data_IF_814906167582
#
_entry.id   IF_814906167582
#
_cell.length_a   1.000
_cell.length_b   1.000
_cell.length_c   1.000
_cell.angle_alpha   90.00
_cell.angle_beta   90.00
_cell.angle_gamma   90.00
#
_symmetry.space_group_name_H-M   'P 1'
#
loop_
_entity.id
_entity.type
_entity.pdbx_description
1 polymer ?
#
# COMPACT_ATOMS: atom_id res chain seq x y z
N UNK A 1 -26.12 -3.45 4.28
CA UNK A 1 -24.84 -4.14 3.57
C UNK A 1 -24.00 -4.05 4.82
N UNK A 2 -23.50 -4.43 6.12
CA UNK A 2 -23.28 -4.81 7.15
C UNK A 2 -21.79 -5.42 7.17
N UNK A 3 -20.97 -4.72 8.07
CA UNK A 3 -19.05 -5.33 7.89
C UNK A 3 -19.28 -6.85 7.12
N UNK A 4 -19.75 -7.65 7.87
CA UNK A 4 -19.92 -8.84 7.75
C UNK A 4 -20.55 -9.20 6.61
N UNK A 5 -21.01 -8.71 5.53
CA UNK A 5 -21.72 -9.06 4.42
C UNK A 5 -21.02 -9.28 3.50
N UNK A 6 -21.51 -10.78 2.91
CA UNK A 6 -20.67 -11.22 1.70
C UNK A 6 -20.45 -10.61 0.66
N UNK A 7 -19.19 -10.49 0.36
CA UNK A 7 -18.87 -9.68 -1.32
C UNK A 7 -19.56 -10.37 -2.48
N UNK A 8 -19.55 -9.26 -3.32
CA UNK A 8 -20.92 -10.06 -4.41
C UNK A 8 -19.96 -11.33 -5.48
N UNK A 9 -20.77 -12.18 -5.38
CA UNK A 9 -20.48 -13.59 -5.94
C UNK A 9 -20.15 -13.70 -7.41
N UNK A 10 -20.42 -12.61 -7.93
CA UNK A 10 -19.97 -12.01 -9.04
C UNK A 10 -19.15 -11.53 -9.67
N UNK A 11 -17.78 -11.67 -10.86
CA UNK A 11 -17.07 -10.53 -11.23
C UNK A 11 -17.59 -9.26 -11.53
N UNK A 12 -18.76 -9.45 -12.49
CA UNK A 12 -19.22 -8.28 -12.55
C UNK A 12 -19.95 -7.16 -11.34
N UNK A 13 -20.65 -8.11 -10.54
CA UNK A 13 -21.42 -7.71 -9.54
C UNK A 13 -19.94 -7.12 -8.33
N UNK A 14 -18.94 -7.33 -8.66
CA UNK A 14 -17.47 -6.67 -7.87
C UNK A 14 -17.20 -5.50 -8.81
N UNK A 15 -17.19 -5.29 -9.85
CA UNK A 15 -16.98 -4.19 -10.75
C UNK A 15 -17.88 -2.95 -10.68
N UNK A 16 -19.19 -3.13 -10.14
CA UNK A 16 -20.32 -3.05 -10.19
C UNK A 16 -20.10 -1.81 -8.79
N UNK A 17 -19.92 -3.17 -8.04
CA UNK A 17 -20.32 -2.42 -6.42
C UNK A 17 -18.89 -1.48 -5.86
N UNK A 18 -17.69 -1.60 -6.65
CA UNK A 18 -16.51 -1.43 -6.52
C UNK A 18 -16.89 0.31 -7.34
N UNK A 19 -17.44 0.45 -8.48
CA UNK A 19 -17.38 1.47 -9.24
C UNK A 19 -18.48 2.22 -8.64
N UNK A 20 -19.51 1.96 -7.81
CA UNK A 20 -20.75 2.55 -7.29
C UNK A 20 -20.04 3.41 -6.03
N UNK A 21 -19.09 2.45 -4.97
CA UNK A 21 -18.37 2.59 -3.94
C UNK A 21 -17.28 4.13 -4.00
N UNK A 22 -16.57 4.06 -5.66
CA UNK A 22 -15.33 4.67 -5.76
C UNK A 22 -16.36 6.16 -6.02
N UNK A 23 -17.55 6.22 -6.94
CA UNK A 23 -17.90 7.09 -7.65
C UNK A 23 -18.78 8.05 -5.88
N UNK A 24 -19.31 7.40 -4.74
CA UNK A 24 -19.65 7.80 -3.61
C UNK A 24 -18.29 8.87 -2.93
N UNK A 25 -17.05 8.02 -2.80
CA UNK A 25 -16.05 8.56 -2.11
C UNK A 25 -15.83 9.28 -2.54
N UNK A 26 -15.11 9.51 -4.28
CA UNK A 26 -14.63 10.37 -5.05
C UNK A 26 -15.62 12.22 -5.01
N UNK A 27 -16.54 11.93 -4.85
CA UNK A 27 -18.01 13.06 -5.01
C UNK A 27 -18.06 13.04 -4.09
N UNK A 28 -18.26 13.00 -2.63
CA UNK A 28 -18.18 13.24 -1.49
C UNK A 28 -16.77 14.23 -1.16
N UNK A 29 -15.74 13.32 -1.34
CA UNK A 29 -14.46 14.38 -0.63
C UNK A 29 -13.90 15.25 -1.71
N UNK A 30 -14.75 15.33 -3.34
CA UNK A 30 -14.71 16.31 -3.83
C UNK A 30 -15.72 18.17 -3.12
N UNK A 31 -16.80 17.41 -2.39
CA UNK A 31 -17.63 18.29 -2.18
C UNK A 31 -16.94 19.02 -0.60
N UNK A 32 -15.94 17.81 0.08
CA UNK A 32 -15.61 18.21 1.36
C UNK A 32 -16.30 17.55 2.57
N UNK A 33 -16.86 16.66 1.89
CA UNK A 33 -17.87 15.85 2.76
C UNK A 33 -17.16 15.04 3.39
N UNK A 34 -15.82 15.08 4.81
CA UNK A 34 -15.15 14.34 5.10
C UNK A 34 -15.29 13.68 6.11
N UNK A 35 -15.30 12.21 6.45
CA UNK A 35 -16.20 11.92 7.99
C UNK A 35 -15.07 12.43 9.23
N UNK A 36 -15.62 12.98 10.06
CA UNK A 36 -14.64 13.52 11.14
C UNK A 36 -15.52 12.82 12.35
N UNK A 37 -14.77 12.52 13.27
CA UNK A 37 -14.97 11.79 14.38
C UNK A 37 -15.63 10.41 14.37
N UNK A 38 -16.91 10.08 15.15
CA UNK A 38 -18.03 9.19 14.51
C UNK A 38 -18.57 9.30 13.96
N UNK A 39 -18.94 10.77 13.58
CA UNK A 39 -19.97 10.67 12.41
C UNK A 39 -19.95 10.31 11.07
N UNK A 40 -20.54 10.04 10.50
CA UNK A 40 -20.21 8.96 9.14
C UNK A 40 -21.61 9.16 8.12
N UNK A 41 -22.30 10.13 7.82
CA UNK A 41 -23.49 10.28 7.39
C UNK A 41 -23.80 9.63 5.87
N UNK A 42 -22.63 9.62 4.93
CA UNK A 42 -22.58 8.82 4.08
C UNK A 42 -21.92 7.21 4.02
N UNK A 43 -21.73 6.72 4.81
CA UNK A 43 -20.98 5.57 4.98
C UNK A 43 -20.39 5.72 4.25
N UNK A 44 -18.56 6.43 4.16
CA UNK A 44 -17.66 6.83 3.58
C UNK A 44 -16.67 5.47 3.87
N UNK A 45 -16.79 5.63 5.41
CA UNK A 45 -15.88 4.20 5.58
C UNK A 45 -16.36 2.59 5.39
N UNK A 46 -17.61 2.84 5.09
CA UNK A 46 -18.31 1.24 5.10
C UNK A 46 -17.10 0.84 3.40
N UNK A 47 -18.05 2.39 2.85
CA UNK A 47 -17.47 1.98 1.13
C UNK A 47 -15.64 1.93 1.22
N UNK A 48 -15.19 2.22 1.66
CA UNK A 48 -13.95 2.10 1.65
C UNK A 48 -13.47 0.73 1.94
N UNK A 49 -14.28 0.10 3.12
CA UNK A 49 -14.18 -1.39 3.63
C UNK A 49 -14.42 -2.23 2.63
N UNK A 50 -15.82 -1.96 1.86
CA UNK A 50 -16.18 -2.66 0.87
C UNK A 50 -15.39 -2.76 -0.65
N UNK A 51 -14.83 -1.87 -1.28
CA UNK A 51 -13.43 -1.78 -1.93
C UNK A 51 -12.34 -3.04 -0.94
N UNK A 52 -11.73 -2.85 -0.59
CA UNK A 52 -11.00 -3.54 0.34
C UNK A 52 -10.85 -4.84 0.31
N UNK A 53 -12.53 -5.09 1.34
CA UNK A 53 -12.77 -6.90 0.66
C UNK A 53 -12.81 -7.62 -0.63
N UNK A 54 -13.41 -6.50 -1.52
CA UNK A 54 -13.46 -7.35 -3.02
C UNK A 54 -12.22 -7.30 -3.18
N UNK A 55 -11.51 -6.37 -3.69
CA UNK A 55 -10.13 -6.61 -3.81
C UNK A 55 -9.13 -7.44 -3.53
N UNK A 56 -9.18 -7.78 -2.02
CA UNK A 56 -8.67 -8.97 -1.05
C UNK A 56 -9.07 -9.95 -1.47
N UNK A 57 -10.44 -10.43 -1.76
CA UNK A 57 -11.20 -11.81 -2.14
C UNK A 57 -11.14 -11.94 -3.48
N UNK A 58 -11.38 -11.17 -3.99
CA UNK A 58 -11.33 -10.96 -5.63
C UNK A 58 -10.43 -11.24 -6.52
N UNK A 59 -8.99 -11.11 -5.60
CA UNK A 59 -7.53 -10.96 -6.39
C UNK A 59 -7.24 -10.00 -7.21
N UNK A 60 -8.18 -8.70 -7.00
CA UNK A 60 -8.13 -7.40 -8.15
C UNK A 60 -6.80 -6.53 -7.45
N UNK A 61 -6.10 -6.69 -8.58
CA UNK A 61 -4.77 -5.50 -8.40
C UNK A 61 -4.26 -4.55 -8.46
N UNK A 62 -5.18 -3.33 -9.63
CA UNK A 62 -5.44 -2.53 -9.57
C UNK A 62 -4.94 -1.33 -8.42
N UNK A 63 -4.21 -0.27 -8.99
CA UNK A 63 -3.63 0.64 -8.24
C UNK A 63 -5.06 1.56 -7.60
N UNK A 64 -5.68 1.93 -6.20
CA UNK A 64 -6.94 2.45 -5.92
C UNK A 64 -6.82 3.73 -6.42
N UNK A 65 -5.81 4.69 -6.23
CA UNK A 65 -5.32 5.95 -6.59
C UNK A 65 -5.76 6.23 -7.50
N UNK A 66 -5.22 5.28 -8.75
CA UNK A 66 -5.51 5.93 -9.75
C UNK A 66 -6.91 5.49 -10.74
N UNK A 67 -7.55 4.93 -9.38
CA UNK A 67 -8.97 4.11 -10.11
C UNK A 67 -9.73 5.83 -9.38
N UNK A 68 -9.30 6.53 -8.48
CA UNK A 68 -10.09 7.51 -7.92
C UNK A 68 -9.58 8.81 -8.45
N UNK A 69 -8.49 8.75 -9.07
CA UNK A 69 -8.07 9.88 -10.34
C UNK A 69 -8.45 9.57 -11.54
N UNK A 70 -8.83 8.67 -11.66
CA UNK A 70 -9.88 8.40 -13.33
C UNK A 70 -11.22 8.79 -12.70
N UNK A 71 -11.89 8.55 -11.49
CA UNK A 71 -13.45 8.61 -11.48
C UNK A 71 -13.76 10.05 -11.09
N UNK A 72 -12.56 10.51 -11.03
CA UNK A 72 -12.41 11.90 -10.19
C UNK A 72 -12.52 12.90 -12.13
N UNK A 73 -11.76 12.30 -13.08
CA UNK A 73 -11.84 13.03 -14.01
C UNK A 73 -12.79 13.12 -14.81
N UNK A 74 -14.03 11.72 -14.56
CA UNK A 74 -15.09 11.59 -15.37
C UNK A 74 -15.85 12.20 -14.73
N UNK A 75 -16.04 13.23 -13.84
CA UNK A 75 -16.91 14.08 -13.27
C UNK A 75 -16.76 15.48 -14.20
N UNK A 76 -15.65 15.28 -15.08
CA UNK A 76 -15.71 16.84 -16.46
C UNK A 76 -15.45 18.18 -15.17
N UNK A 77 -15.88 19.29 -15.63
CA UNK A 77 -16.10 20.59 -15.53
C UNK A 77 -16.68 20.93 -13.78
N UNK A 78 -17.27 19.78 -13.34
CA UNK A 78 -17.83 19.98 -12.39
C UNK A 78 -17.37 20.88 -11.31
N UNK A 79 -18.10 22.02 -10.38
CA UNK A 79 -17.62 22.30 -9.57
C UNK A 79 -17.43 21.48 -7.84
N UNK A 80 -15.84 21.86 -7.74
CA UNK A 80 -15.47 21.18 -6.32
C UNK A 80 -15.34 21.77 -5.28
N UNK A 81 -15.66 21.58 -4.25
CA UNK A 81 -15.49 22.40 -3.11
C UNK A 81 -13.90 22.40 -2.88
N UNK A 82 -13.24 21.24 -2.67
CA UNK A 82 -11.73 21.23 -2.59
C UNK A 82 -11.38 21.34 -4.06
N UNK A 83 -10.10 21.60 -4.29
CA UNK A 83 -9.14 21.20 -5.14
C UNK A 83 -8.78 19.99 -5.96
N UNK A 84 -8.98 19.38 -7.17
CA UNK A 84 -8.80 18.00 -7.11
C UNK A 84 -7.63 17.27 -6.97
N UNK A 85 -6.06 18.14 -6.97
CA UNK A 85 -5.28 17.26 -6.35
C UNK A 85 -5.44 17.02 -4.39
N UNK A 86 -5.54 17.81 -3.90
CA UNK A 86 -6.07 17.67 -2.78
C UNK A 86 -7.02 17.15 -2.31
N UNK A 87 -8.50 16.74 -2.89
CA UNK A 87 -9.91 16.06 -2.82
C UNK A 87 -8.89 14.50 -2.97
N UNK A 88 -8.10 14.31 -3.57
CA UNK A 88 -7.74 12.83 -4.31
C UNK A 88 -6.83 12.40 -2.90
N UNK A 89 -5.63 13.48 -2.57
CA UNK A 89 -4.64 13.49 -1.47
C UNK A 89 -5.36 12.81 -0.56
N UNK A 90 -6.23 13.68 0.31
CA UNK A 90 -7.31 13.03 1.59
C UNK A 90 -7.71 12.42 1.57
N UNK A 91 -8.36 11.55 0.03
CA UNK A 91 -8.94 10.39 0.10
C UNK A 91 -8.27 9.39 -0.05
N UNK A 92 -7.24 9.58 -0.33
CA UNK A 92 -6.13 8.26 -0.52
C UNK A 92 -6.22 7.87 1.23
N UNK A 93 -5.36 9.01 1.89
CA UNK A 93 -4.89 9.06 3.14
C UNK A 93 -6.11 8.48 4.07
N UNK A 94 -7.14 9.01 3.70
CA UNK A 94 -8.83 8.39 4.41
C UNK A 94 -8.55 6.72 3.57
N UNK A 95 -8.71 6.61 2.88
CA UNK A 95 -8.64 5.31 2.18
C UNK A 95 -7.71 4.26 2.98
N UNK A 96 -6.07 4.23 2.72
CA UNK A 96 -5.21 4.05 3.83
C UNK A 96 -5.28 3.54 4.98
N UNK A 97 -5.74 4.63 5.80
CA UNK A 97 -6.31 4.28 7.14
C UNK A 97 -7.30 3.55 7.16
N UNK A 98 -8.24 3.17 6.36
CA UNK A 98 -9.16 2.07 6.52
C UNK A 98 -8.86 0.60 5.92
N UNK A 99 -7.91 0.80 5.17
CA UNK A 99 -7.26 -0.77 5.16
C UNK A 99 -6.46 -1.20 5.91
N UNK A 100 -5.57 0.18 6.73
CA UNK A 100 -4.78 -0.32 8.18
C UNK A 100 -5.72 -0.82 9.25
N UNK A 101 -7.17 -0.12 9.39
CA UNK A 101 -7.65 -0.99 10.01
C UNK A 101 -8.40 -2.23 10.02
N UNK A 102 -8.61 -2.43 9.05
CA UNK A 102 -9.20 -3.58 8.25
C UNK A 102 -8.42 -4.73 8.73
N UNK A 103 -6.94 -4.28 8.70
CA UNK A 103 -6.30 -6.02 9.19
C UNK A 103 -6.00 -5.57 10.49
N UNK A 104 -5.97 -4.33 11.32
CA UNK A 104 -5.86 -4.46 13.03
C UNK A 104 -6.86 -5.04 12.92
N UNK A 105 -8.05 -4.76 12.70
CA UNK A 105 -9.31 -5.82 12.96
C UNK A 105 -9.21 -7.07 13.19
N UNK A 106 -8.63 -7.58 12.08
CA UNK A 106 -8.56 -8.94 11.63
C UNK A 106 -7.56 -9.74 12.40
N UNK A 107 -7.00 -9.16 13.71
CA UNK A 107 -5.99 -9.47 14.28
C UNK A 107 -4.47 -9.54 13.91
N UNK A 108 -4.44 -8.75 12.94
CA UNK A 108 -2.81 -8.76 12.48
C UNK A 108 -2.42 -7.75 13.30
N UNK A 109 -0.68 -8.09 13.61
CA UNK A 109 0.09 -7.21 14.39
C UNK A 109 0.64 -5.73 13.71
N UNK A 110 0.28 -4.60 14.33
CA UNK A 110 0.45 -3.24 14.27
C UNK A 110 2.00 -2.88 13.19
N UNK A 111 2.88 -3.69 14.44
CA UNK A 111 3.64 -3.22 13.57
C UNK A 111 4.22 -3.68 11.99
N UNK A 112 3.96 -4.75 12.38
CA UNK A 112 3.93 -5.62 10.27
C UNK A 112 2.74 -4.88 9.42
N UNK A 113 1.35 -4.39 10.11
CA UNK A 113 0.79 -3.79 8.85
C UNK A 113 1.29 -2.19 9.20
N UNK A 114 2.17 -1.67 9.68
CA UNK A 114 2.63 -0.20 9.50
C UNK A 114 3.55 -0.51 8.42
N UNK A 115 4.55 -1.03 8.46
CA UNK A 115 5.64 -1.78 7.68
C UNK A 115 5.04 -1.95 6.53
N UNK A 116 4.10 -2.79 6.25
CA UNK A 116 3.71 -3.17 4.93
C UNK A 116 2.88 -1.28 3.92
N UNK A 117 2.57 -1.12 4.71
CA UNK A 117 1.55 0.18 4.67
C UNK A 117 2.35 1.57 3.93
N UNK A 118 3.32 1.48 4.56
CA UNK A 118 4.81 2.52 4.39
C UNK A 118 5.51 1.97 2.73
N UNK A 119 4.73 1.18 2.40
CA UNK A 119 5.70 0.80 0.41
C UNK A 119 4.20 0.45 -0.05
N UNK A 120 4.08 1.38 -0.99
CA UNK A 120 3.14 1.36 -2.16
C UNK A 120 1.44 0.54 -1.56
N UNK A 121 1.19 1.57 -0.93
CA UNK A 121 -0.07 1.47 -0.05
C UNK A 121 -1.60 0.97 -1.43
N UNK A 122 -1.32 1.26 -2.45
CA UNK A 122 -2.02 1.75 -3.27
C UNK A 122 -2.95 0.67 -3.87
N UNK A 123 -1.72 -0.52 -3.84
CA UNK A 123 -2.43 -2.00 -4.23
C UNK A 123 -2.73 -3.03 -3.18
N UNK A 124 -4.25 -2.80 -2.55
CA UNK A 124 -4.58 -3.48 -1.09
C UNK A 124 -4.01 -5.05 -1.78
N UNK A 125 -4.21 -5.52 -2.57
CA UNK A 125 -4.17 -7.12 -2.91
C UNK A 125 -2.93 -7.27 -2.73
N UNK A 126 -1.50 -6.31 -3.38
CA UNK A 126 -0.26 -6.66 -2.93
C UNK A 126 0.20 -6.13 -1.72
N UNK A 127 -0.63 -5.61 -1.06
CA UNK A 127 -0.75 -4.93 0.67
C UNK A 127 -0.82 -6.17 1.11
N UNK A 128 -1.99 -6.75 1.32
CA UNK A 128 -2.32 -8.28 1.75
C UNK A 128 -1.51 -9.51 1.84
N UNK A 129 -0.59 -9.34 0.60
CA UNK A 129 0.26 -10.47 0.29
C UNK A 129 1.57 -10.25 0.77
N UNK A 130 1.95 -9.34 0.75
CA UNK A 130 3.03 -8.67 1.34
C UNK A 130 3.40 -8.96 3.05
N UNK A 131 1.88 -8.36 3.69
CA UNK A 131 1.89 -8.56 4.85
C UNK A 131 1.29 -9.95 5.47
N UNK A 132 0.80 -10.98 4.85
CA UNK A 132 1.19 -12.33 4.68
C UNK A 132 2.54 -12.69 4.79
N UNK A 133 3.32 -12.75 3.89
CA UNK A 133 4.20 -13.10 3.73
C UNK A 133 5.53 -13.00 4.77
N UNK A 134 5.03 -10.97 5.25
CA UNK A 134 6.18 -10.74 6.14
C UNK A 134 5.77 -11.42 7.86
N UNK A 135 4.34 -11.26 7.70
CA UNK A 135 3.59 -12.25 8.77
C UNK A 135 4.55 -14.09 9.34
N UNK A 136 4.76 -14.90 8.12
CA UNK A 136 5.30 -15.50 7.84
C UNK A 136 6.50 -16.05 8.38
N UNK A 137 6.87 -14.80 7.65
CA UNK A 137 9.06 -14.51 8.16
C UNK A 137 9.04 -14.10 9.43
N UNK A 138 8.27 -13.30 9.81
CA UNK A 138 8.38 -12.88 11.85
C UNK A 138 8.17 -14.35 12.87
N UNK A 139 7.90 -15.59 12.17
CA UNK A 139 7.91 -16.65 12.71
C UNK A 139 9.24 -17.70 12.54
N UNK A 140 10.12 -17.38 12.05
CA UNK A 140 11.26 -17.57 11.73
C UNK A 140 12.76 -16.99 13.19
N UNK A 141 12.94 -18.03 13.49
CA UNK A 141 14.29 -17.58 14.45
C UNK A 141 15.46 -16.37 14.10
N UNK A 142 15.81 -16.16 12.73
CA UNK A 142 16.50 -15.73 12.08
C UNK A 142 15.85 -14.27 12.44
N UNK A 143 14.45 -14.41 11.69
CA UNK A 143 13.82 -12.93 11.97
C UNK A 143 14.16 -11.48 12.49
N UNK A 144 14.68 -12.18 13.82
CA UNK A 144 14.74 -10.33 14.39
C UNK A 144 16.04 -9.96 14.27
N UNK A 145 17.49 -11.12 14.04
CA UNK A 145 19.02 -10.79 13.34
C UNK A 145 18.76 -10.07 12.01
N UNK A 146 17.66 -10.33 11.13
CA UNK A 146 17.64 -10.23 9.90
C UNK A 146 16.92 -9.05 9.96
N UNK A 147 16.21 -8.45 10.48
CA UNK A 147 15.29 -7.02 10.51
C UNK A 147 16.33 -5.93 11.13
N UNK A 148 17.39 -6.38 12.29
CA UNK A 148 18.54 -5.42 12.96
C UNK A 148 19.15 -5.01 11.62
N UNK A 149 19.95 -6.10 11.06
CA UNK A 149 21.06 -6.28 10.12
C UNK A 149 20.42 -4.95 9.15
N UNK A 150 18.88 -5.32 8.38
CA UNK A 150 18.18 -3.89 7.39
C UNK A 150 18.27 -2.74 7.97
N UNK A 151 17.69 -2.75 9.61
CA UNK A 151 17.51 -1.57 9.78
C UNK A 151 18.87 -0.75 10.10
N UNK A 152 20.13 -1.85 10.03
CA UNK A 152 21.58 -0.78 10.28
C UNK A 152 21.84 -0.26 9.31
N UNK A 153 21.85 -1.34 8.18
CA UNK A 153 22.03 -0.71 6.64
C UNK A 153 20.97 0.12 5.80
N UNK A 154 20.15 0.26 6.27
CA UNK A 154 18.95 1.55 6.25
C UNK A 154 19.60 2.76 6.68
N UNK A 155 20.19 2.95 8.15
CA UNK A 155 20.66 3.69 8.93
C UNK A 155 21.83 4.53 8.52
N UNK A 156 22.92 3.37 8.09
CA UNK A 156 24.12 3.92 7.11
C UNK A 156 23.79 5.06 5.94
N UNK A 157 22.75 3.77 5.14
CA UNK A 157 22.29 4.72 3.94
C UNK A 157 22.01 6.03 4.25
N UNK A 158 21.02 6.34 5.11
CA UNK A 158 20.24 7.50 5.13
C UNK A 158 21.25 8.75 5.56
N UNK A 159 22.19 8.37 6.48
CA UNK A 159 23.13 9.11 7.15
C UNK A 159 24.23 9.37 6.33
N UNK A 160 24.76 8.40 5.89
CA UNK A 160 26.16 8.42 4.60
C UNK A 160 25.84 9.12 3.27
N UNK A 161 24.42 8.59 2.85
CA UNK A 161 24.09 9.10 1.61
C UNK A 161 23.39 10.73 2.00
N UNK A 162 23.04 11.49 3.39
CA UNK A 162 22.45 12.70 3.12
C UNK A 162 23.79 13.58 3.32
N UNK A 163 24.91 13.08 4.31
CA UNK A 163 26.07 13.66 4.63
C UNK A 163 26.78 13.72 2.97
N UNK A 164 26.90 12.91 2.37
CA UNK A 164 27.82 13.11 0.87
C UNK A 164 27.00 13.47 -0.38
N UNK A 165 25.72 13.97 0.08
CA UNK A 165 24.76 14.29 -1.46
C UNK A 165 25.05 13.75 -2.14
N UNK A 166 25.05 11.76 -2.02
CA UNK A 166 25.02 10.75 -3.45
C UNK A 166 23.39 10.52 -3.57
N UNK A 167 22.90 10.95 -4.85
CA UNK A 167 21.93 10.29 -5.01
C UNK A 167 21.99 8.61 -5.04
N UNK A 168 21.32 8.23 -3.59
CA UNK A 168 21.92 6.51 -3.71
C UNK A 168 20.94 5.60 -4.52
N UNK A 169 19.96 6.17 -5.93
CA UNK A 169 19.49 5.85 -6.70
C UNK A 169 20.18 4.82 -7.48
N UNK A 170 21.22 4.88 -7.82
CA UNK A 170 22.17 4.39 -8.99
C UNK A 170 22.24 3.25 -8.17
N UNK A 171 22.82 1.98 -9.95
CA UNK A 171 23.15 1.22 -10.28
C UNK A 171 24.58 1.20 -9.92
N UNK A 172 24.24 0.15 -8.91
CA UNK A 172 26.49 -0.05 -8.23
C UNK A 172 26.88 -0.59 -9.32
N UNK A 173 28.36 -0.33 -9.72
CA UNK A 173 29.23 -0.87 -10.69
C UNK A 173 30.34 -1.64 -9.83
N UNK A 174 30.33 -2.89 -10.04
CA UNK A 174 31.40 -4.02 -9.84
C UNK A 174 32.61 -3.70 -10.34
N UNK A 175 33.15 -3.01 -11.02
CA UNK A 175 34.44 -2.17 -10.77
C UNK A 175 34.97 -1.13 -9.63
N UNK A 176 34.31 -0.55 -8.89
CA UNK A 176 34.26 0.25 -8.08
C UNK A 176 34.42 -0.77 -6.57
N UNK A 177 34.07 -2.21 -6.31
CA UNK A 177 34.12 -2.83 -5.80
C UNK A 177 35.55 -3.16 -5.70
N UNK A 178 36.45 -2.64 -4.36
CA UNK A 178 37.90 -2.60 -3.96
C UNK A 178 37.89 -4.28 -2.50
N UNK A 179 36.79 -4.09 -1.81
CA UNK A 179 36.98 -5.13 -0.28
C UNK A 179 36.47 -6.46 -0.83
N UNK A 180 37.03 -7.21 -0.55
CA UNK A 180 37.04 -8.92 -0.47
C UNK A 180 35.20 -8.86 -0.05
N UNK A 181 34.33 -8.42 1.12
CA UNK A 181 33.40 -8.44 1.60
C UNK A 181 31.84 -7.31 0.87
N UNK A 182 32.35 -6.42 -0.02
CA UNK A 182 31.94 -5.86 -1.11
C UNK A 182 31.43 -6.84 -2.17
N UNK A 183 32.49 -7.57 -2.54
CA UNK A 183 32.43 -8.40 -3.86
C UNK A 183 31.32 -10.10 -3.31
N UNK A 184 31.72 -10.36 -1.91
CA UNK A 184 30.62 -11.09 -1.62
C UNK A 184 29.26 -10.77 -1.42
N UNK A 185 29.11 -9.34 -0.91
CA UNK A 185 27.95 -8.99 -0.82
C UNK A 185 27.02 -8.65 -2.74
N UNK A 186 27.68 -8.34 -3.28
CA UNK A 186 27.37 -8.41 -4.32
C UNK A 186 26.87 -9.64 -5.12
N UNK A 187 27.62 -10.64 -4.81
CA UNK A 187 27.30 -12.08 -5.51
C UNK A 187 25.91 -12.01 -4.73
N UNK A 188 25.79 -12.41 -3.81
CA UNK A 188 24.69 -12.78 -2.56
C UNK A 188 23.48 -12.07 -3.23
N UNK A 189 23.91 -10.84 -3.43
CA UNK A 189 22.44 -9.58 -4.07
C UNK A 189 21.99 -10.43 -5.13
N UNK A 190 22.90 -10.86 -6.46
CA UNK A 190 22.58 -11.13 -7.90
C UNK A 190 21.98 -12.36 -7.84
N UNK A 191 22.73 -13.57 -6.94
CA UNK A 191 22.11 -15.00 -6.62
C UNK A 191 20.28 -14.96 -5.85
N UNK A 192 20.06 -13.89 -5.30
CA UNK A 192 18.80 -13.53 -4.40
C UNK A 192 18.09 -12.98 -5.81
N UNK A 193 18.95 -12.12 -6.26
CA UNK A 193 17.79 -11.27 -7.81
C UNK A 193 16.84 -12.43 -8.47
N UNK A 194 18.35 -13.20 -8.99
CA UNK A 194 17.86 -14.09 -9.66
C UNK A 194 17.30 -14.71 -9.41
N UNK A 195 17.07 -15.59 -8.18
CA UNK A 195 15.78 -16.20 -7.14
C UNK A 195 14.78 -15.79 -6.69
N UNK A 196 14.42 -14.39 -7.15
CA UNK A 196 13.11 -13.73 -6.70
C UNK A 196 12.57 -13.54 -8.44
N UNK A 197 12.95 -13.46 -9.46
CA UNK A 197 12.94 -13.59 -10.70
C UNK A 197 12.09 -14.47 -11.35
N UNK A 198 12.48 -15.94 -10.67
CA UNK A 198 12.36 -17.82 -10.98
C UNK A 198 11.35 -17.52 -9.89
N UNK A 199 10.94 -16.78 -8.63
CA UNK A 199 9.45 -17.48 -7.95
C UNK A 199 8.58 -15.97 -8.05
N UNK A 200 8.56 -15.18 -8.82
CA UNK A 200 7.20 -14.48 -9.31
C UNK A 200 6.69 -14.65 -11.04
#
# INVERSE_FOLDING_TARGET
>A
SGPDSPVPGTGLGSILSIADKVDTLVGCFGLGMIPTGAADPYALRRCALGITRIMLERGYRFDVKELFEEAQRLYGDRKWKLAPAEAIAKLNDFFIARVKNYFLTQGKETLLVEAVTAVDPDNVWALGRRLGALESMSWQDDFPQAAQTFKRVANIIRKQGHEAGVDLQGTWKRELLQEPAEMALAEALEKMFAAFETAW
#
